data_IF_201898892548
#
_entry.id   IF_201898892548
#
_cell.length_a   1.000
_cell.length_b   1.000
_cell.length_c   1.000
_cell.angle_alpha   90.00
_cell.angle_beta   90.00
_cell.angle_gamma   90.00
#
_symmetry.space_group_name_H-M   'P 1'
#
loop_
_entity.id
_entity.type
_entity.pdbx_description
1 polymer ?
#
# COMPACT_ATOMS: atom_id res chain seq x y z
N UNK A 1 -8.63 9.13 -6.11
CA UNK A 1 -8.22 8.21 -7.29
C UNK A 1 -7.28 7.74 -6.38
N UNK A 2 -8.00 5.94 -7.34
CA UNK A 2 -7.08 5.46 -6.84
C UNK A 2 -5.50 4.33 -7.59
N UNK A 3 -4.84 4.11 -7.54
CA UNK A 3 -4.10 3.02 -8.55
C UNK A 3 -4.29 1.31 -7.62
N UNK A 4 -3.78 1.54 -8.47
CA UNK A 4 -4.43 -0.44 -8.31
C UNK A 4 -3.41 -0.99 -9.27
N UNK A 5 -2.16 -2.26 -8.77
CA UNK A 5 -1.42 -2.84 -8.99
C UNK A 5 -1.15 -3.95 -8.48
N UNK A 6 -1.77 -4.80 -9.57
CA UNK A 6 -1.74 -6.56 -9.29
C UNK A 6 0.02 -7.01 -9.76
N UNK A 7 0.85 -7.60 -8.96
CA UNK A 7 1.89 -8.53 -9.62
C UNK A 7 2.17 -10.08 -8.92
N UNK A 8 1.38 -11.18 -9.22
CA UNK A 8 2.59 -11.28 -10.84
C UNK A 8 1.05 -11.51 -12.27
N UNK A 9 0.29 -10.98 -11.99
CA UNK A 9 -0.59 -10.69 -13.48
C UNK A 9 0.18 -10.27 -14.02
N UNK A 10 0.95 -8.76 -14.34
CA UNK A 10 1.86 -8.39 -15.12
C UNK A 10 2.54 -9.20 -15.97
N UNK A 11 2.83 -11.03 -14.75
CA UNK A 11 3.95 -11.64 -16.07
C UNK A 11 3.32 -12.53 -16.21
N UNK A 12 2.00 -12.83 -15.98
CA UNK A 12 1.16 -13.84 -17.11
C UNK A 12 0.83 -13.21 -18.34
N UNK A 13 0.76 -12.56 -18.71
CA UNK A 13 0.66 -11.75 -20.00
C UNK A 13 2.03 -11.03 -20.54
N UNK A 14 3.17 -11.49 -20.51
CA UNK A 14 4.10 -10.67 -20.74
C UNK A 14 5.37 -12.10 -21.16
N UNK A 15 6.11 -12.11 -22.24
CA UNK A 15 7.49 -12.70 -22.60
C UNK A 15 8.85 -12.39 -21.73
N UNK A 16 8.64 -10.88 -21.11
CA UNK A 16 9.84 -10.98 -20.33
C UNK A 16 9.63 -11.06 -18.94
N UNK A 17 10.83 -10.48 -17.87
CA UNK A 17 10.42 -10.60 -16.57
C UNK A 17 10.33 -9.20 -15.69
N UNK A 18 9.54 -9.39 -14.94
CA UNK A 18 9.02 -8.08 -14.23
C UNK A 18 9.54 -7.97 -12.98
N UNK A 19 10.30 -6.82 -12.56
CA UNK A 19 10.81 -7.60 -10.87
C UNK A 19 9.33 -6.23 -10.23
N UNK A 20 8.64 -6.93 -9.14
CA UNK A 20 7.99 -6.32 -8.54
C UNK A 20 8.28 -4.60 -7.81
N UNK A 21 10.15 -4.73 -7.69
CA UNK A 21 10.15 -3.12 -6.96
C UNK A 21 10.07 -2.21 -7.97
N UNK A 22 9.81 -2.50 -9.33
CA UNK A 22 10.20 -1.88 -10.19
C UNK A 22 8.53 -1.17 -10.52
N UNK A 23 7.54 -1.95 -9.88
CA UNK A 23 6.05 -1.75 -9.98
C UNK A 23 5.94 -0.95 -9.00
N UNK A 24 6.04 -1.06 -7.64
CA UNK A 24 6.15 -0.53 -6.53
C UNK A 24 6.53 0.75 -6.45
N UNK A 25 7.75 1.08 -7.57
CA UNK A 25 8.67 2.42 -7.12
C UNK A 25 7.31 3.34 -8.75
N UNK A 26 6.93 2.99 -9.22
CA UNK A 26 6.18 3.93 -10.27
C UNK A 26 5.02 3.96 -9.43
N UNK A 27 4.21 3.22 -8.79
CA UNK A 27 3.11 3.28 -7.88
C UNK A 27 2.89 3.97 -7.10
N UNK A 28 4.06 4.17 -5.70
CA UNK A 28 4.54 4.83 -4.68
C UNK A 28 5.31 6.07 -5.43
N UNK A 29 5.24 6.75 -6.34
CA UNK A 29 5.47 7.74 -6.81
C UNK A 29 4.66 8.75 -7.52
N UNK A 30 3.98 7.73 -7.92
CA UNK A 30 2.51 8.57 -8.39
C UNK A 30 1.60 8.97 -7.07
N UNK A 31 1.49 8.40 -6.45
CA UNK A 31 0.53 8.51 -5.08
C UNK A 31 1.28 9.11 -4.14
N UNK A 32 3.00 9.71 -4.03
CA UNK A 32 3.64 10.61 -3.82
C UNK A 32 3.47 11.70 -4.34
N UNK A 33 3.42 12.14 -5.63
CA UNK A 33 3.44 13.10 -6.33
C UNK A 33 1.88 13.54 -6.22
N UNK A 34 0.94 12.86 -5.61
CA UNK A 34 -0.54 13.43 -5.36
C UNK A 34 -1.24 13.07 -7.13
N UNK A 35 -0.82 12.45 -8.02
CA UNK A 35 -1.78 11.84 -9.25
C UNK A 35 -2.60 10.83 -8.37
N UNK A 36 -2.43 10.06 -7.70
CA UNK A 36 -3.47 9.18 -6.63
C UNK A 36 -3.51 9.35 -5.58
N UNK A 37 -4.60 9.23 -5.05
CA UNK A 37 -4.93 9.41 -3.15
C UNK A 37 -4.32 8.90 -2.86
N UNK A 38 -4.36 6.96 -2.92
CA UNK A 38 -4.05 5.72 -2.40
C UNK A 38 -3.57 5.29 -3.83
N UNK A 39 -3.08 3.70 -3.05
CA UNK A 39 -2.72 3.25 -4.24
C UNK A 39 -2.89 1.42 -3.16
N UNK A 40 -3.08 0.29 -4.28
CA UNK A 40 -3.39 -0.52 -3.52
C UNK A 40 -2.17 -1.94 -4.20
N UNK A 41 -1.15 -2.40 -4.02
CA UNK A 41 -0.31 -3.50 -4.26
C UNK A 41 0.16 -4.90 -4.00
N UNK A 42 0.03 -5.78 -4.80
CA UNK A 42 -0.36 -7.39 -4.52
C UNK A 42 0.30 -8.06 -5.19
N UNK A 43 1.78 -8.50 -3.92
CA UNK A 43 2.38 -9.63 -4.41
C UNK A 43 2.43 -11.05 -4.14
N UNK A 44 3.28 -11.98 -4.02
CA UNK A 44 2.65 -13.61 -3.78
C UNK A 44 3.08 -12.85 -2.36
N UNK A 45 3.30 -12.55 -1.45
CA UNK A 45 3.28 -12.05 0.25
C UNK A 45 2.53 -10.69 1.03
N UNK A 46 2.94 -9.44 -0.43
CA UNK A 46 2.65 -8.26 0.06
C UNK A 46 3.87 -7.61 1.15
N UNK A 47 4.93 -8.47 1.48
CA UNK A 47 6.12 -7.88 1.96
C UNK A 47 7.17 -7.12 1.49
N UNK A 48 7.50 -7.62 0.24
CA UNK A 48 8.79 -7.17 -0.53
C UNK A 48 8.38 -5.75 -1.45
N UNK A 49 7.33 -6.33 -1.63
CA UNK A 49 6.65 -4.64 -2.64
C UNK A 49 5.81 -3.50 -1.57
N UNK A 50 6.23 -3.90 -0.20
CA UNK A 50 6.24 -3.01 0.65
C UNK A 50 6.82 -2.42 1.45
N UNK A 51 7.65 -3.08 1.41
CA UNK A 51 9.51 -2.45 1.46
C UNK A 51 10.15 -1.59 0.32
N UNK A 52 9.65 -2.47 -0.92
CA UNK A 52 10.04 -1.20 -2.02
C UNK A 52 9.35 0.15 -1.84
N UNK A 53 8.05 0.22 -1.62
CA UNK A 53 7.29 1.57 -1.80
C UNK A 53 7.52 2.39 -0.47
N UNK A 54 7.73 1.72 0.26
CA UNK A 54 8.67 2.45 1.49
C UNK A 54 9.53 3.11 1.64
N UNK A 55 10.59 2.86 0.26
CA UNK A 55 11.46 3.88 0.02
C UNK A 55 11.37 4.80 -0.43
N UNK A 56 10.15 5.26 -1.17
CA UNK A 56 9.91 6.70 -1.83
C UNK A 56 9.23 7.27 -0.66
N UNK A 57 9.78 8.77 -0.48
CA UNK A 57 9.78 9.55 0.27
C UNK A 57 7.81 10.00 0.12
N UNK A 58 7.40 10.01 1.34
CA UNK A 58 6.14 10.73 1.33
C UNK A 58 5.22 9.29 1.20
N UNK A 59 5.50 8.04 1.27
CA UNK A 59 5.20 6.77 1.19
C UNK A 59 4.70 6.57 2.59
N UNK A 60 3.64 5.53 3.05
CA UNK A 60 3.56 4.73 3.90
C UNK A 60 2.54 3.57 3.42
N UNK A 61 3.33 2.46 2.99
CA UNK A 61 2.32 1.57 3.14
C UNK A 61 2.65 0.13 3.70
N UNK A 62 1.06 -0.17 4.31
CA UNK A 62 1.28 -0.85 5.08
C UNK A 62 0.67 -2.62 4.72
N UNK A 63 1.44 -3.63 5.37
CA UNK A 63 0.79 -4.74 5.05
C UNK A 63 -0.01 -5.26 5.44
N UNK A 64 -1.43 -5.49 5.47
CA UNK A 64 -2.40 -5.94 6.13
C UNK A 64 -3.09 -7.19 5.64
N UNK A 65 -2.64 -8.32 6.51
CA UNK A 65 -3.85 -9.35 6.00
C UNK A 65 -5.10 -9.39 7.65
N UNK A 66 -5.61 -8.62 7.75
CA UNK A 66 -6.83 -8.93 8.59
C UNK A 66 -7.68 -7.54 8.62
N UNK A 67 -8.65 -7.32 8.68
CA UNK A 67 -9.41 -6.03 8.29
C UNK A 67 -9.46 -4.75 9.34
N UNK A 68 -8.90 -5.59 10.65
CA UNK A 68 -8.57 -4.88 11.56
C UNK A 68 -7.26 -3.66 11.89
N UNK A 69 -6.28 -4.46 10.97
CA UNK A 69 -4.82 -3.36 10.52
C UNK A 69 -5.46 -2.85 9.70
N UNK A 70 -6.27 -3.14 8.51
CA UNK A 70 -6.28 -1.79 7.38
C UNK A 70 -6.86 -0.83 8.15
N UNK A 71 -8.02 -1.30 9.35
CA UNK A 71 -8.95 0.06 10.14
C UNK A 71 -7.51 1.01 11.01
N UNK A 72 -6.92 0.85 11.04
CA UNK A 72 -5.98 1.30 12.06
C UNK A 72 -4.92 1.80 11.35
N UNK A 73 -4.92 1.18 10.57
CA UNK A 73 -3.60 1.63 9.22
C UNK A 73 -3.51 3.35 8.53
N UNK A 74 -5.30 3.46 8.41
CA UNK A 74 -5.82 4.51 8.13
C UNK A 74 -5.56 5.60 9.22
N UNK A 75 -6.92 5.01 10.19
CA UNK A 75 -7.03 5.98 11.27
C UNK A 75 -5.88 6.51 12.07
N UNK A 76 -4.72 5.43 12.20
CA UNK A 76 -3.58 5.72 12.79
C UNK A 76 -2.53 6.49 12.23
N UNK A 77 -2.34 5.69 11.17
CA UNK A 77 -0.79 5.99 10.65
C UNK A 77 -1.04 6.72 9.45
N UNK A 78 -2.63 6.87 9.01
CA UNK A 78 -2.87 8.05 7.15
C UNK A 78 -2.13 6.61 6.24
N UNK A 79 -1.94 5.50 6.34
CA UNK A 79 -1.20 4.94 5.40
C UNK A 79 -1.89 5.09 3.98
N UNK A 80 -1.11 5.57 3.02
CA UNK A 80 -1.75 5.95 1.59
C UNK A 80 -1.01 4.69 0.87
N UNK A 81 -0.66 3.95 1.23
CA UNK A 81 -0.36 2.33 0.47
C UNK A 81 -0.99 1.44 0.93
N UNK A 82 -1.91 0.23 0.89
CA UNK A 82 -2.17 -1.25 0.95
C UNK A 82 -1.53 -1.90 0.50
N UNK A 83 -0.57 -3.02 1.16
CA UNK A 83 -0.10 -4.29 0.37
C UNK A 83 -0.76 -5.36 0.74
N UNK A 84 -0.58 -6.85 -0.21
CA UNK A 84 -1.25 -7.67 0.29
C UNK A 84 -0.75 -8.65 -0.75
N UNK A 85 -0.69 -9.89 0.24
CA UNK A 85 -0.16 -10.94 -0.15
C UNK A 85 -1.39 -12.22 -0.87
N UNK A 86 -1.08 -12.22 -2.56
CA UNK A 86 -2.23 -13.14 -3.22
C UNK A 86 -1.91 -14.70 -2.33
N UNK A 87 -0.35 -15.30 -2.37
CA UNK A 87 -0.80 -16.22 -1.56
C UNK A 87 -1.05 -16.88 -0.20
N UNK A 88 -1.56 -15.67 0.37
CA UNK A 88 -1.61 -15.74 1.65
C UNK A 88 -3.04 -15.58 2.06
N UNK A 89 -3.54 -15.24 1.56
CA UNK A 89 -5.23 -14.36 1.71
C UNK A 89 -5.70 -14.52 0.69
N UNK A 90 -7.28 -15.30 1.03
CA UNK A 90 -8.14 -15.41 -0.53
C UNK A 90 -8.40 -14.15 -0.77
N UNK A 91 -9.63 -14.30 -1.91
CA UNK A 91 -10.08 -13.26 -2.49
C UNK A 91 -11.38 -12.45 -2.01
N UNK A 92 -11.57 -13.37 -0.76
CA UNK A 92 -13.09 -12.61 -0.19
C UNK A 92 -12.47 -11.88 1.13
N UNK A 93 -11.32 -12.25 1.59
CA UNK A 93 -10.71 -11.48 2.81
C UNK A 93 -10.17 -10.24 2.14
N UNK A 94 -9.23 -10.66 0.78
CA UNK A 94 -8.93 -9.13 0.15
C UNK A 94 -9.39 -8.40 0.06
N UNK A 95 -10.97 -8.33 -0.48
CA UNK A 95 -12.21 -7.63 -0.82
C UNK A 95 -12.16 -6.70 0.45
N UNK A 96 -12.56 -7.43 1.77
CA UNK A 96 -12.81 -7.06 2.91
C UNK A 96 -11.76 -5.88 3.49
N UNK A 97 -10.41 -6.36 2.86
CA UNK A 97 -9.24 -5.69 3.65
C UNK A 97 -9.48 -4.33 2.86
N UNK A 98 -9.75 -4.69 1.07
CA UNK A 98 -9.50 -3.22 0.67
C UNK A 98 -10.54 -2.23 0.58
N UNK A 99 -11.72 -2.84 0.77
CA UNK A 99 -13.38 -1.96 1.59
C UNK A 99 -12.83 -1.27 2.47
N UNK A 100 -12.01 -1.68 3.50
CA UNK A 100 -12.55 -1.33 4.80
C UNK A 100 -10.99 0.21 4.75
N UNK A 101 -9.97 -0.39 4.31
CA UNK A 101 -9.11 0.72 3.58
C UNK A 101 -9.29 2.08 3.52
N UNK A 102 -10.32 1.41 1.81
CA UNK A 102 -10.47 2.16 0.94
C UNK A 102 -11.30 3.49 1.92
N UNK A 103 -12.52 3.45 2.51
CA UNK A 103 -13.74 3.36 3.40
C UNK A 103 -13.19 4.40 4.47
N UNK A 104 -12.14 3.91 5.25
CA UNK A 104 -11.76 4.58 6.62
C UNK A 104 -10.79 6.10 6.25
N UNK A 105 -11.06 6.87 7.23
CA UNK A 105 -10.53 8.18 7.47
C UNK A 105 -9.60 8.14 8.20
N UNK A 106 -8.45 9.48 8.25
CA UNK A 106 -7.76 9.38 9.29
C UNK A 106 -8.06 10.09 10.18
N UNK A 107 -7.65 9.56 11.69
CA UNK A 107 -8.57 9.98 13.11
C UNK A 107 -7.91 11.53 13.16
N UNK A 108 -6.58 11.63 12.86
CA UNK A 108 -5.65 12.94 13.03
C UNK A 108 -5.20 13.23 14.79
N UNK A 109 -5.30 14.20 15.16
CA UNK A 109 -5.04 14.60 16.87
C UNK A 109 -3.53 14.19 17.10
N UNK A 110 -3.66 13.25 18.12
CA UNK A 110 -2.16 12.52 18.89
C UNK A 110 -1.44 12.24 17.62
N UNK A 111 -1.95 11.32 17.00
CA UNK A 111 -1.85 10.17 15.67
C UNK A 111 -0.93 10.88 14.56
N UNK A 112 -2.06 12.51 14.39
CA UNK A 112 -0.85 13.57 13.36
C UNK A 112 0.55 13.81 13.74
N UNK A 113 0.64 13.81 15.16
CA UNK A 113 2.03 14.11 15.27
C UNK A 113 2.94 13.12 15.18
N UNK A 114 2.73 11.81 15.49
CA UNK A 114 3.41 10.83 15.23
C UNK A 114 3.75 10.21 13.68
N UNK A 115 2.68 10.64 13.03
CA UNK A 115 2.76 10.60 11.41
C UNK A 115 3.73 11.63 10.74
N UNK A 116 3.78 12.77 11.52
CA UNK A 116 4.77 14.29 10.88
C UNK A 116 6.18 13.88 11.31
N UNK A 117 6.33 12.81 12.25
CA UNK A 117 8.01 12.23 13.20
C UNK A 117 8.01 11.35 12.12
N UNK A 118 6.92 10.34 11.51
CA UNK A 118 7.64 9.46 10.47
C UNK A 118 7.82 10.24 9.39
N UNK A 119 7.01 11.11 8.68
CA UNK A 119 7.42 11.98 7.31
C UNK A 119 8.87 12.42 7.82
N UNK A 120 9.15 12.95 8.85
CA UNK A 120 10.46 13.79 9.26
C UNK A 120 11.93 12.60 9.19
N UNK A 121 11.44 11.57 8.78
CA UNK A 121 12.47 10.51 8.53
C UNK A 121 12.94 10.49 6.97
N UNK A 122 11.66 10.78 6.46
CA UNK A 122 12.29 11.14 4.30
C UNK A 122 13.41 11.69 4.67
N UNK A 123 14.49 11.35 4.01
CA UNK A 123 15.35 12.55 3.39
C UNK A 123 16.05 11.86 2.46
#
# INVERSE_FOLDING_TARGET
>A
TLILTLFPYTTLFRSERCDYPLIAEKAARAVADGTFDKGILVCGTGIGIGIAANKIHGIRAALCGDTYSAEFARRHNDANILTLGERVIGPGLAKAIVDVFLSTGFDGGRHEIRVNMIKDLDK
#
